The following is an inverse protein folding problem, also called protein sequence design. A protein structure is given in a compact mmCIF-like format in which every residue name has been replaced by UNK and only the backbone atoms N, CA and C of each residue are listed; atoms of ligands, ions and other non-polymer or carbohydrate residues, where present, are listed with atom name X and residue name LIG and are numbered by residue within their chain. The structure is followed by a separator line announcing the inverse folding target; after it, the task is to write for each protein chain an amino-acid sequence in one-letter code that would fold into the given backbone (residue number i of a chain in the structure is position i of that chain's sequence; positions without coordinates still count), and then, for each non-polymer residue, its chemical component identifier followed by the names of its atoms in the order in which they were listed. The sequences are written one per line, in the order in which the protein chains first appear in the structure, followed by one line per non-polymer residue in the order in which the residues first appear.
data_IF_436035434732
#
_entry.id   IF_436035434732
#
_cell.length_a   1.000
_cell.length_b   1.000
_cell.length_c   1.000
_cell.angle_alpha   90.00
_cell.angle_beta   90.00
_cell.angle_gamma   90.00
#
_symmetry.space_group_name_H-M   'P 1'
#
loop_
_entity.id
_entity.type
_entity.pdbx_description
1 polymer ?
#
# COMPACT_ATOMS: atom_id res chain seq x y z
N UNK A 1 -38.96 41.39 28.10
CA UNK A 1 -38.79 39.76 28.67
C UNK A 1 -38.40 38.62 28.04
N UNK A 2 -37.72 37.74 27.65
CA UNK A 2 -38.16 36.49 27.89
C UNK A 2 -37.88 35.99 25.96
N UNK A 3 -36.51 36.04 25.37
CA UNK A 3 -35.85 34.89 25.45
C UNK A 3 -36.41 33.53 24.25
N UNK A 4 -35.77 33.95 23.29
CA UNK A 4 -35.47 32.58 22.34
C UNK A 4 -35.37 30.82 23.17
N UNK A 5 -35.82 29.87 22.52
CA UNK A 5 -35.00 28.84 22.52
C UNK A 5 -34.96 27.61 20.95
N UNK A 6 -34.97 28.23 20.19
CA UNK A 6 -34.86 27.14 18.61
C UNK A 6 -34.28 25.93 18.96
N UNK A 7 -35.25 24.64 19.04
CA UNK A 7 -34.46 22.79 19.45
C UNK A 7 -34.38 22.76 18.07
N UNK A 8 -33.07 22.99 17.69
CA UNK A 8 -32.37 22.65 16.32
C UNK A 8 -30.53 21.62 16.96
N UNK A 9 -30.67 20.87 17.64
CA UNK A 9 -29.64 20.13 18.41
C UNK A 9 -29.75 18.28 18.58
N UNK A 10 -29.95 17.75 17.70
CA UNK A 10 -29.98 16.07 18.03
C UNK A 10 -29.78 15.45 16.59
N UNK A 11 -29.42 15.62 15.57
CA UNK A 11 -28.89 15.01 14.67
C UNK A 11 -27.56 14.89 13.85
N UNK A 12 -26.72 15.97 14.75
CA UNK A 12 -25.50 15.76 14.08
C UNK A 12 -24.56 14.92 14.32
N UNK A 13 -24.34 13.94 15.48
CA UNK A 13 -23.76 13.29 15.84
C UNK A 13 -23.79 11.82 15.49
N UNK A 14 -24.35 11.81 14.41
CA UNK A 14 -24.58 10.17 13.95
C UNK A 14 -23.79 10.28 12.65
N UNK A 15 -22.88 11.33 12.11
CA UNK A 15 -22.00 10.96 11.19
C UNK A 15 -20.51 11.73 10.98
N UNK A 16 -20.46 11.55 12.10
CA UNK A 16 -19.13 11.61 12.62
C UNK A 16 -18.12 10.36 12.25
N UNK A 17 -16.95 10.36 11.70
CA UNK A 17 -15.81 9.28 11.32
C UNK A 17 -15.93 8.56 12.40
N UNK A 18 -15.77 7.42 12.65
CA UNK A 18 -15.49 6.18 13.96
C UNK A 18 -15.49 4.91 13.46
N UNK A 19 -14.26 4.79 14.14
CA UNK A 19 -13.79 3.11 14.36
C UNK A 19 -14.92 2.48 14.13
N UNK A 20 -14.85 1.02 13.38
CA UNK A 20 -15.57 0.01 13.40
C UNK A 20 -15.34 -0.90 14.81
N UNK A 21 -16.08 -1.65 15.50
CA UNK A 21 -15.95 -1.84 16.83
C UNK A 21 -14.89 -3.16 17.07
N UNK A 22 -14.16 -3.64 15.88
CA UNK A 22 -13.22 -4.48 16.06
C UNK A 22 -11.91 -3.43 15.98
N UNK A 23 -11.46 -2.37 15.13
CA UNK A 23 -10.70 -1.50 14.93
C UNK A 23 -10.65 -0.61 16.45
N UNK A 24 -11.90 -0.40 17.17
CA UNK A 24 -12.02 0.62 18.39
C UNK A 24 -11.07 -0.16 19.75
N UNK A 25 -11.39 -1.74 19.67
CA UNK A 25 -10.94 -2.75 20.21
C UNK A 25 -9.38 -2.88 20.16
N UNK A 26 -9.17 -2.67 19.11
CA UNK A 26 -7.65 -2.86 18.71
C UNK A 26 -6.52 -1.94 18.82
N UNK A 27 -7.43 -0.45 18.22
CA UNK A 27 -6.87 1.00 18.90
C UNK A 27 -7.16 1.22 20.46
N UNK A 28 -7.79 0.29 21.37
CA UNK A 28 -8.12 0.68 22.67
C UNK A 28 -6.46 -0.18 23.39
N UNK A 29 -6.53 -1.22 23.01
CA UNK A 29 -5.03 -2.55 23.28
C UNK A 29 -3.65 -1.21 22.66
N UNK A 30 -3.52 -1.03 21.63
CA UNK A 30 -2.75 -0.49 21.30
C UNK A 30 -2.11 0.59 21.89
N UNK A 31 -3.26 1.53 22.24
CA UNK A 31 -2.89 3.03 22.65
C UNK A 31 -2.94 2.59 24.37
N UNK A 32 -3.51 1.77 24.94
CA UNK A 32 -3.17 1.43 25.96
C UNK A 32 -1.23 1.03 26.70
N UNK A 33 -0.39 0.68 26.06
CA UNK A 33 1.21 0.44 26.02
C UNK A 33 1.82 1.49 26.08
N UNK A 34 2.56 1.73 26.86
CA UNK A 34 3.85 2.68 27.67
C UNK A 34 4.81 2.38 26.74
N UNK A 35 4.55 2.15 25.56
CA UNK A 35 5.83 2.20 24.20
C UNK A 35 6.22 3.74 23.97
N UNK A 36 7.49 3.43 23.52
CA UNK A 36 7.98 5.08 23.02
C UNK A 36 6.96 5.17 21.74
N UNK A 37 6.80 6.38 20.81
CA UNK A 37 6.39 6.32 20.10
C UNK A 37 7.63 6.10 18.55
N UNK A 38 6.79 5.15 17.51
CA UNK A 38 8.11 4.78 16.84
C UNK A 38 9.44 5.19 16.37
N UNK A 39 8.58 6.10 16.14
CA UNK A 39 10.11 7.47 15.42
C UNK A 39 10.84 7.94 16.25
N UNK A 40 10.89 6.94 17.59
CA UNK A 40 11.92 7.70 18.66
C UNK A 40 12.59 6.55 18.54
N UNK A 41 12.23 5.40 17.92
CA UNK A 41 12.92 4.26 17.84
C UNK A 41 14.32 4.31 16.78
N UNK A 42 14.91 3.27 17.07
CA UNK A 42 15.92 2.73 15.65
C UNK A 42 15.25 2.09 15.21
N UNK A 43 15.75 2.90 14.04
CA UNK A 43 15.11 1.78 12.44
C UNK A 43 14.88 -0.16 12.77
N UNK A 44 16.35 -0.34 13.34
CA UNK A 44 15.48 -1.96 13.63
C UNK A 44 15.19 -2.16 14.92
N UNK A 45 14.68 -1.24 16.19
CA UNK A 45 13.84 -1.64 17.06
C UNK A 45 12.09 -1.30 16.31
N UNK A 46 11.94 -0.20 15.69
CA UNK A 46 10.72 -0.58 14.98
C UNK A 46 10.56 -1.17 14.10
N UNK A 47 11.30 -1.49 13.33
CA UNK A 47 11.06 -3.24 12.47
C UNK A 47 10.26 -4.06 13.46
N UNK A 48 11.47 -4.64 14.71
CA UNK A 48 10.69 -5.48 15.42
C UNK A 48 9.07 -5.32 16.39
N UNK A 49 8.72 -4.22 16.58
CA UNK A 49 7.74 -3.86 16.54
C UNK A 49 6.63 -4.35 15.86
N UNK A 50 6.88 -4.13 14.12
CA UNK A 50 6.06 -4.36 13.46
C UNK A 50 5.77 -6.01 13.29
N UNK A 51 7.31 -6.56 13.33
CA UNK A 51 7.33 -8.13 13.18
C UNK A 51 6.69 -8.80 14.48
N UNK A 52 6.81 -8.29 15.85
CA UNK A 52 6.29 -8.86 17.20
C UNK A 52 4.57 -8.50 16.55
N UNK A 53 4.09 -7.50 16.19
CA UNK A 53 2.28 -7.29 15.68
C UNK A 53 1.89 -8.28 14.72
N UNK A 54 2.58 -8.99 13.69
CA UNK A 54 2.51 -9.72 12.69
C UNK A 54 2.54 -11.49 13.09
N UNK A 55 2.83 -11.84 14.58
CA UNK A 55 2.77 -12.82 14.91
C UNK A 55 1.78 -13.63 14.81
N UNK A 56 1.77 -14.80 14.98
CA UNK A 56 0.68 -15.53 14.93
C UNK A 56 -0.48 -16.12 14.26
N UNK A 57 -0.86 -14.68 12.95
CA UNK A 57 -1.53 -15.48 11.89
C UNK A 57 -1.66 -16.64 11.03
N UNK A 58 -2.89 -17.32 10.94
CA UNK A 58 -3.18 -18.42 10.30
C UNK A 58 -2.66 -18.02 8.91
N UNK A 59 -2.47 -18.30 7.92
CA UNK A 59 -1.54 -18.51 6.77
C UNK A 59 -2.66 -19.35 5.76
N UNK A 60 -3.15 -18.45 4.91
CA UNK A 60 -3.91 -19.12 3.79
C UNK A 60 -3.02 -20.02 2.95
N UNK A 61 -3.15 -21.08 2.64
CA UNK A 61 -2.55 -22.19 1.68
C UNK A 61 -2.14 -21.43 0.59
N UNK A 62 -0.69 -21.65 0.58
CA UNK A 62 0.07 -20.94 -0.76
C UNK A 62 1.37 -21.75 -0.87
N UNK A 63 2.03 -21.92 -2.21
CA UNK A 63 3.24 -22.29 -2.31
C UNK A 63 4.01 -20.82 -2.40
N UNK A 64 5.13 -21.27 -1.46
CA UNK A 64 5.86 -19.95 -1.42
C UNK A 64 7.45 -20.54 -1.90
N UNK A 65 8.00 -20.00 -2.38
CA UNK A 65 9.52 -19.87 -3.31
C UNK A 65 10.62 -18.69 -3.44
N UNK A 66 11.58 -18.66 -3.90
CA UNK A 66 12.38 -17.37 -4.05
C UNK A 66 13.28 -17.61 -5.58
N UNK A 67 13.14 -16.53 -5.67
CA UNK A 67 14.14 -16.29 -7.21
C UNK A 67 15.62 -15.06 -7.00
N UNK A 68 16.39 -14.82 -6.48
CA UNK A 68 17.46 -14.10 -6.77
C UNK A 68 17.92 -13.41 -7.98
N UNK A 69 17.72 -12.27 -8.92
CA UNK A 69 17.50 -11.68 -9.91
C UNK A 69 19.21 -10.60 -9.44
N UNK A 70 19.47 -10.15 -10.91
CA UNK A 70 20.28 -9.17 -10.98
C UNK A 70 20.00 -8.05 -11.15
N UNK A 71 20.47 -6.96 -10.40
CA UNK A 71 19.84 -5.23 -10.69
C UNK A 71 20.71 -4.48 -10.42
N UNK A 72 21.31 -3.95 -11.54
CA UNK A 72 22.13 -2.59 -11.74
C UNK A 72 23.58 -3.25 -11.05
N UNK A 73 23.82 -4.57 -11.24
CA UNK A 73 25.05 -5.46 -11.07
C UNK A 73 24.98 -6.29 -9.39
N UNK A 74 23.69 -6.14 -8.26
CA UNK A 74 23.71 -6.10 -7.21
C UNK A 74 22.56 -7.03 -7.19
N UNK A 75 22.37 -8.04 -6.04
CA UNK A 75 21.38 -9.34 -6.27
C UNK A 75 20.01 -8.40 -5.32
N UNK A 76 18.73 -8.98 -6.26
CA UNK A 76 17.92 -8.90 -5.61
C UNK A 76 16.76 -9.96 -5.64
N UNK A 77 16.44 -10.23 -3.90
CA UNK A 77 15.51 -11.40 -4.35
C UNK A 77 14.29 -11.10 -4.51
N UNK A 78 13.58 -11.92 -5.02
CA UNK A 78 12.04 -11.72 -5.56
C UNK A 78 11.46 -13.04 -4.52
N UNK A 79 10.38 -13.20 -3.69
CA UNK A 79 9.63 -13.75 -3.18
C UNK A 79 8.23 -14.58 -3.85
N UNK A 80 8.16 -15.43 -4.50
CA UNK A 80 7.09 -15.67 -5.21
C UNK A 80 6.18 -16.36 -4.50
N UNK A 81 4.76 -16.07 -4.03
CA UNK A 81 3.82 -16.60 -3.91
C UNK A 81 2.23 -17.13 -5.13
N UNK A 82 2.46 -18.56 -4.93
CA UNK A 82 1.54 -19.24 -6.20
C UNK A 82 0.23 -20.29 -4.88
N UNK A 83 -0.97 -19.90 -5.97
CA UNK A 83 -2.34 -20.57 -4.81
C UNK A 83 -1.67 -22.05 -4.73
N UNK A 84 -1.89 -22.62 -3.78
CA UNK A 84 -1.53 -24.04 -3.39
C UNK A 84 -1.74 -25.45 -4.33
N UNK A 85 -2.61 -25.33 -5.04
CA UNK A 85 -2.98 -26.32 -6.59
C UNK A 85 -2.64 -25.88 -7.41
N UNK A 86 -1.74 -24.71 -8.02
CA UNK A 86 -1.66 -24.20 -9.51
C UNK A 86 -0.96 -24.88 -9.89
N UNK A 87 -1.49 -25.07 -11.82
CA UNK A 87 -1.31 -25.90 -12.37
C UNK A 87 -0.72 -25.06 -13.48
N UNK A 88 0.40 -25.21 -13.97
CA UNK A 88 0.39 -24.05 -15.94
C UNK A 88 0.81 -22.87 -15.73
N UNK A 89 0.71 -21.82 -16.42
CA UNK A 89 1.33 -20.60 -16.52
C UNK A 89 0.66 -19.85 -15.87
N UNK A 90 0.03 -18.71 -14.36
CA UNK A 90 -0.12 -18.04 -14.08
C UNK A 90 -0.16 -16.45 -14.22
N UNK A 91 -0.98 -15.61 -14.79
CA UNK A 91 -0.98 -14.57 -14.47
C UNK A 91 -0.20 -13.76 -13.09
N UNK A 92 0.38 -12.59 -13.00
CA UNK A 92 1.29 -12.15 -12.06
C UNK A 92 1.22 -10.75 -11.73
N UNK A 93 0.67 -10.17 -10.58
CA UNK A 93 1.14 -8.70 -9.81
C UNK A 93 2.18 -9.06 -8.67
N UNK A 94 2.86 -7.93 -9.40
CA UNK A 94 3.93 -7.45 -8.39
C UNK A 94 3.39 -7.15 -7.26
N UNK A 95 4.34 -6.81 -6.36
CA UNK A 95 3.84 -6.75 -4.96
C UNK A 95 5.01 -5.97 -4.27
N UNK A 96 4.27 -4.51 -3.73
CA UNK A 96 5.51 -3.76 -3.58
C UNK A 96 4.85 -3.44 -1.50
N UNK A 97 5.65 -3.58 -0.83
CA UNK A 97 5.16 -3.95 0.62
C UNK A 97 5.11 -2.70 1.17
N UNK A 98 4.32 -2.27 2.51
CA UNK A 98 4.39 -0.55 2.95
C UNK A 98 5.68 -1.52 3.88
N UNK A 99 5.09 -0.47 5.27
CA UNK A 99 5.83 -0.13 6.36
C UNK A 99 6.86 1.29 6.13
N UNK A 100 6.37 2.45 5.40
CA UNK A 100 7.01 3.69 5.68
C UNK A 100 8.71 3.79 5.19
N UNK A 101 9.15 2.78 4.49
CA UNK A 101 10.18 2.66 3.49
C UNK A 101 11.19 1.43 4.60
N UNK A 102 11.05 1.97 6.28
CA UNK A 102 11.91 1.95 7.18
C UNK A 102 11.63 0.12 7.56
N UNK A 103 10.00 -0.02 7.66
CA UNK A 103 9.89 -1.60 8.43
C UNK A 103 9.10 -2.05 6.93
N UNK A 104 9.17 -3.45 7.21
CA UNK A 104 7.92 -4.40 6.42
C UNK A 104 9.65 -5.36 5.48
N UNK A 105 9.08 -6.51 5.89
CA UNK A 105 9.39 -7.78 4.95
C UNK A 105 8.12 -8.71 4.11
N UNK A 106 8.55 -9.57 3.58
CA UNK A 106 7.47 -10.66 3.25
C UNK A 106 7.04 -11.10 4.68
N UNK A 107 7.51 -11.53 5.42
CA UNK A 107 7.27 -12.52 6.57
C UNK A 107 5.83 -11.34 7.22
N UNK A 108 6.13 -9.95 7.59
CA UNK A 108 4.67 -9.41 7.75
C UNK A 108 3.88 -8.98 7.47
N UNK A 109 4.54 -9.24 5.68
CA UNK A 109 3.20 -9.23 4.68
C UNK A 109 2.42 -10.03 4.48
N UNK A 110 3.22 -11.60 4.67
CA UNK A 110 2.65 -12.97 4.15
C UNK A 110 1.20 -13.04 3.92
N UNK A 111 0.82 -12.26 4.83
CA UNK A 111 -0.81 -13.42 5.40
C UNK A 111 -1.33 -11.96 4.42
N UNK A 112 -1.46 -10.79 4.03
CA UNK A 112 -1.98 -10.20 3.27
C UNK A 112 -2.04 -10.59 1.52
N UNK A 113 -0.41 -10.76 1.13
CA UNK A 113 0.08 -11.44 0.12
C UNK A 113 -0.52 -13.03 0.14
N UNK A 114 -0.56 -13.78 0.88
CA UNK A 114 -1.58 -15.04 0.48
C UNK A 114 -3.07 -14.85 0.54
N UNK A 115 -3.61 -13.91 1.02
CA UNK A 115 -5.29 -13.51 0.61
C UNK A 115 -5.76 -13.14 -0.55
N UNK A 116 -4.98 -12.45 -0.80
CA UNK A 116 -4.52 -11.80 -2.60
C UNK A 116 -4.18 -12.52 -3.55
N UNK A 117 -3.24 -13.60 -3.56
CA UNK A 117 -2.95 -14.55 -4.28
C UNK A 117 -3.78 -15.92 -4.10
N UNK A 118 -4.53 -16.38 -2.95
CA UNK A 118 -5.47 -17.28 -3.18
C UNK A 118 -7.00 -17.00 -3.60
N UNK A 119 -7.41 -15.29 -3.41
CA UNK A 119 -8.72 -15.06 -4.16
C UNK A 119 -8.74 -14.74 -5.19
N UNK A 120 -7.24 -13.91 -5.74
CA UNK A 120 -6.93 -13.46 -7.23
C UNK A 120 -6.90 -14.81 -8.18
N UNK A 121 -6.51 -15.87 -7.73
CA UNK A 121 -5.91 -16.61 -8.68
C UNK A 121 -4.77 -16.49 -9.35
N UNK A 122 -4.18 -15.82 -9.45
CA UNK A 122 -2.57 -15.01 -9.52
C UNK A 122 -1.22 -15.15 -8.82
N UNK A 123 -0.28 -15.20 -9.23
CA UNK A 123 0.90 -15.14 -8.54
C UNK A 123 0.99 -14.02 -8.35
N UNK A 124 1.72 -14.19 -7.14
CA UNK A 124 2.61 -12.48 -6.17
C UNK A 124 3.94 -13.13 -6.69
N UNK A 125 4.49 -11.54 -6.98
CA UNK A 125 6.59 -10.95 -7.23
C UNK A 125 6.51 -10.39 -6.10
N UNK A 126 7.16 -10.84 -4.55
CA UNK A 126 7.16 -9.81 -3.79
C UNK A 126 8.34 -9.06 -3.86
N UNK A 127 9.10 -8.13 -4.27
CA UNK A 127 10.45 -7.61 -4.27
C UNK A 127 10.95 -6.90 -3.07
N UNK A 128 11.91 -7.83 -2.81
CA UNK A 128 12.70 -7.11 -1.44
C UNK A 128 13.27 -6.54 -1.79
N UNK A 129 12.78 -5.63 -1.46
CA UNK A 129 13.90 -3.86 -1.81
C UNK A 129 14.36 -3.10 -0.55
N UNK A 130 15.82 -2.63 -1.00
CA UNK A 130 16.80 -2.22 -0.31
C UNK A 130 15.72 -1.32 1.35
N UNK A 131 15.76 -1.24 2.66
CA UNK A 131 15.14 -0.92 3.51
C UNK A 131 15.74 0.66 3.56
N UNK A 132 15.16 1.28 4.03
CA UNK A 132 15.58 2.94 4.68
C UNK A 132 15.63 2.89 6.15
N UNK A 133 16.99 3.43 6.67
CA UNK A 133 17.47 4.76 5.64
C UNK A 133 18.86 3.43 5.17
N UNK A 134 18.93 2.71 5.25
CA UNK A 134 20.23 2.09 4.28
C UNK A 134 20.02 2.31 3.25
N UNK A 135 19.50 2.33 2.49
CA UNK A 135 18.82 3.29 1.19
C UNK A 135 17.84 4.07 1.03
N UNK A 136 17.85 5.58 -0.02
CA UNK A 136 17.09 6.92 -0.38
C UNK A 136 16.70 6.28 -1.03
N UNK A 137 15.38 7.27 -1.33
CA UNK A 137 15.08 7.80 -3.17
C UNK A 137 16.26 8.05 -3.58
N UNK A 138 16.31 7.28 -5.29
CA UNK A 138 15.27 6.45 -5.93
C UNK A 138 15.53 5.05 -5.51
N UNK A 139 16.18 4.52 -4.67
CA UNK A 139 17.28 3.34 -4.81
C UNK A 139 16.11 2.15 -5.12
N UNK A 140 14.90 1.73 -3.99
CA UNK A 140 13.65 1.06 -3.74
C UNK A 140 13.14 0.79 -4.72
N UNK A 141 12.56 1.97 -5.41
CA UNK A 141 11.60 2.08 -6.98
C UNK A 141 12.41 2.02 -8.02
N UNK A 142 13.58 2.05 -8.16
CA UNK A 142 14.16 1.53 -9.31
C UNK A 142 14.57 0.00 -9.36
N UNK A 143 14.76 -0.52 -8.18
CA UNK A 143 14.86 -1.79 -7.88
C UNK A 143 13.20 -2.67 -8.24
N UNK A 144 11.85 -2.15 -7.76
CA UNK A 144 10.90 -2.35 -7.79
C UNK A 144 10.01 -2.35 -9.18
N UNK A 145 11.18 -1.08 -10.03
CA UNK A 145 10.92 -1.08 -11.87
C UNK A 145 11.55 -2.52 -12.49
N UNK A 146 12.99 -2.43 -11.86
CA UNK A 146 13.91 -3.28 -12.62
C UNK A 146 13.55 -4.53 -12.70
N UNK A 147 12.71 -4.98 -11.11
CA UNK A 147 11.65 -6.88 -11.26
C UNK A 147 11.18 -6.48 -11.78
N UNK A 148 10.05 -5.78 -11.92
CA UNK A 148 8.82 -5.52 -12.63
C UNK A 148 9.04 -5.61 -14.30
N UNK A 149 10.36 -5.21 -14.77
CA UNK A 149 10.76 -5.63 -16.19
C UNK A 149 10.80 -7.03 -16.39
N UNK A 150 12.25 -7.24 -15.32
CA UNK A 150 12.42 -9.14 -15.25
C UNK A 150 11.25 -9.96 -15.11
N UNK A 151 10.36 -9.22 -14.31
CA UNK A 151 9.32 -10.44 -14.80
C UNK A 151 8.46 -10.25 -16.15
N UNK A 152 8.22 -9.41 -16.32
CA UNK A 152 7.64 -8.93 -17.70
C UNK A 152 8.28 -10.06 -18.90
N UNK A 153 9.99 -9.59 -18.59
CA UNK A 153 10.46 -10.26 -20.02
C UNK A 153 11.23 -11.82 -19.36
N UNK A 154 10.98 -12.44 -18.28
CA UNK A 154 11.27 -13.42 -18.05
C UNK A 154 10.32 -14.20 -16.99
N UNK A 155 9.62 -13.85 -17.16
CA UNK A 155 8.02 -14.57 -16.11
C UNK A 155 8.19 -16.30 -16.45
N UNK A 156 8.36 -16.95 -17.15
CA UNK A 156 8.51 -18.08 -17.54
C UNK A 156 9.44 -18.61 -16.88
N UNK A 157 10.25 -18.19 -16.24
CA UNK A 157 11.44 -19.31 -15.75
C UNK A 157 11.48 -19.32 -14.10
N UNK A 158 9.66 -18.27 -13.57
CA UNK A 158 9.49 -18.53 -12.29
C UNK A 158 7.55 -19.07 -12.70
N UNK A 159 7.71 -19.22 -13.92
CA UNK A 159 5.92 -19.91 -14.28
C UNK A 159 5.00 -19.43 -14.06
N UNK A 160 5.55 -17.99 -14.40
CA UNK A 160 4.10 -16.68 -15.04
C UNK A 160 4.28 -16.27 -16.22
N UNK A 161 3.09 -15.75 -16.64
CA UNK A 161 2.82 -15.07 -18.24
C UNK A 161 3.33 -13.67 -17.41
N UNK A 162 4.64 -12.83 -18.01
CA UNK A 162 5.05 -11.54 -17.66
C UNK A 162 4.16 -10.76 -18.63
N UNK A 163 3.41 -11.05 -19.55
CA UNK A 163 2.30 -9.96 -20.89
C UNK A 163 1.14 -10.01 -19.80
N UNK A 164 0.56 -10.63 -18.69
CA UNK A 164 -0.30 -10.37 -17.87
C UNK A 164 0.10 -10.02 -16.26
N UNK A 165 0.68 -8.51 -16.41
CA UNK A 165 1.00 -7.85 -15.31
C UNK A 165 0.35 -7.13 -15.03
N UNK A 166 0.09 -7.13 -13.26
CA UNK A 166 -0.28 -5.99 -12.68
C UNK A 166 0.85 -5.15 -11.48
N UNK A 167 0.38 -4.19 -10.99
CA UNK A 167 1.45 -4.20 -9.61
C UNK A 167 0.11 -3.91 -8.96
N UNK A 168 0.51 -4.22 -7.41
CA UNK A 168 -0.01 -3.94 -6.28
C UNK A 168 0.54 -3.55 -5.00
N UNK A 169 0.26 -2.56 -4.46
CA UNK A 169 1.09 -2.65 -2.93
C UNK A 169 0.28 -2.10 -1.62
N UNK A 170 0.85 -1.81 -0.42
CA UNK A 170 -0.03 -1.10 0.53
C UNK A 170 0.99 -0.09 0.86
N UNK A 171 0.28 0.99 1.84
CA UNK A 171 0.83 2.44 2.28
C UNK A 171 2.17 2.77 1.48
N UNK A 172 2.90 3.36 1.37
CA UNK A 172 4.77 3.07 0.96
C UNK A 172 4.81 2.25 -0.39
N UNK A 173 3.95 1.09 -0.14
CA UNK A 173 4.21 -0.06 -1.58
C UNK A 173 2.78 0.77 -2.44
N UNK A 174 1.79 1.26 -2.15
CA UNK A 174 1.28 1.97 -2.62
C UNK A 174 1.76 3.16 -3.79
N UNK A 175 2.70 3.82 -3.17
CA UNK A 175 3.52 4.81 -3.72
C UNK A 175 4.53 4.34 -4.47
N UNK A 176 5.00 3.17 -4.34
CA UNK A 176 5.40 2.48 -5.12
C UNK A 176 5.07 1.70 -6.57
N UNK A 177 3.94 1.56 -6.27
CA UNK A 177 3.29 1.04 -7.61
C UNK A 177 2.89 2.55 -8.79
N UNK A 178 2.60 3.83 -7.90
CA UNK A 178 2.68 5.14 -9.20
C UNK A 178 3.96 5.02 -9.73
N UNK A 179 4.80 5.04 -8.82
CA UNK A 179 6.07 5.31 -9.04
C UNK A 179 6.67 4.19 -10.30
N UNK A 180 6.37 2.91 -9.94
CA UNK A 180 6.60 2.26 -11.07
C UNK A 180 5.91 2.19 -12.18
N UNK A 181 4.83 2.37 -12.32
CA UNK A 181 3.74 2.69 -13.05
C UNK A 181 4.29 3.92 -14.29
N UNK A 182 4.73 5.25 -13.59
CA UNK A 182 5.45 6.15 -14.01
C UNK A 182 6.75 5.92 -15.15
N UNK A 183 7.54 5.13 -14.21
CA UNK A 183 8.43 4.56 -14.92
C UNK A 183 8.37 3.78 -16.00
N UNK A 184 7.36 2.88 -15.79
CA UNK A 184 7.03 2.11 -17.23
C UNK A 184 6.59 2.80 -18.22
N UNK A 185 5.38 3.95 -18.10
CA UNK A 185 5.14 4.65 -19.12
C UNK A 185 6.44 5.20 -19.64
N UNK A 186 7.32 6.27 -18.93
CA UNK A 186 7.97 6.79 -19.25
C UNK A 186 9.42 5.96 -20.05
N UNK A 187 9.06 4.62 -19.58
CA UNK A 187 10.54 3.56 -20.50
C UNK A 187 9.59 2.71 -22.02
N UNK A 188 8.47 3.09 -21.93
CA UNK A 188 7.91 2.58 -22.67
C UNK A 188 7.28 0.97 -22.58
N UNK A 189 7.77 0.23 -21.41
CA UNK A 189 8.00 -0.87 -20.96
C UNK A 189 8.23 -1.62 -19.22
N UNK A 190 7.58 -2.25 -18.70
CA UNK A 190 6.68 -3.20 -19.46
C UNK A 190 5.25 -2.65 -19.85
N UNK A 191 4.48 -3.50 -20.31
CA UNK A 191 2.86 -3.33 -20.40
C UNK A 191 2.63 -3.70 -18.82
N UNK A 192 1.55 -2.91 -18.35
CA UNK A 192 0.86 -2.99 -17.53
C UNK A 192 -0.46 -3.16 -17.50
N UNK A 193 -1.48 -4.25 -16.84
CA UNK A 193 -2.62 -4.65 -16.96
C UNK A 193 -3.19 -3.46 -15.95
N UNK A 194 -3.25 -3.36 -14.86
CA UNK A 194 -3.96 -3.54 -13.99
C UNK A 194 -3.02 -2.41 -12.62
N UNK A 195 -3.82 -1.40 -11.85
CA UNK A 195 -2.93 -1.11 -10.49
C UNK A 195 -3.83 -1.46 -9.47
N UNK A 196 -3.47 -2.06 -8.32
CA UNK A 196 -4.15 -1.92 -7.04
C UNK A 196 -3.20 -1.12 -6.04
N UNK A 197 -3.83 -0.33 -5.84
CA UNK A 197 -2.68 1.10 -4.40
C UNK A 197 -3.90 1.08 -2.99
N UNK A 198 -3.31 0.34 -2.40
CA UNK A 198 -3.80 0.22 -0.68
C UNK A 198 -3.62 1.11 0.02
N UNK A 199 -4.31 1.74 0.39
CA UNK A 199 -4.31 3.23 1.06
C UNK A 199 -2.62 3.62 0.98
N UNK A 200 -2.86 4.38 -0.15
CA UNK A 200 -1.12 4.88 -0.74
C UNK A 200 -0.77 6.04 -0.15
N UNK A 201 0.52 6.37 0.14
CA UNK A 201 1.19 7.43 0.10
C UNK A 201 1.30 8.05 -0.99
N UNK A 202 0.97 9.26 -1.66
CA UNK A 202 0.95 9.99 -2.57
C UNK A 202 1.25 11.33 -2.68
N UNK A 203 2.31 11.63 -1.68
CA UNK A 203 2.48 13.13 -1.35
C UNK A 203 3.61 13.59 0.00
N UNK A 204 4.35 14.48 0.33
CA UNK A 204 5.27 14.28 1.14
C UNK A 204 5.01 15.58 2.05
N UNK A 205 3.44 16.16 1.60
CA UNK A 205 2.97 17.24 2.68
C UNK A 205 2.03 16.60 3.85
N UNK A 206 1.96 16.98 4.58
CA UNK A 206 1.45 16.97 6.24
C UNK A 206 0.03 17.65 6.75
N UNK A 207 -0.71 18.40 5.83
CA UNK A 207 -0.83 19.44 6.03
C UNK A 207 -2.80 19.18 5.60
N UNK A 208 -2.84 17.84 5.04
CA UNK A 208 -4.39 17.65 4.51
C UNK A 208 -5.44 17.75 5.79
N UNK A 209 -6.78 17.69 5.48
CA UNK A 209 -7.52 17.61 6.42
C UNK A 209 -7.63 16.09 7.41
N UNK A 210 -7.54 15.12 6.53
CA UNK A 210 -7.39 13.95 6.99
C UNK A 210 -6.14 13.83 8.01
N UNK A 211 -5.07 14.49 7.35
CA UNK A 211 -3.64 14.30 8.59
C UNK A 211 -3.27 15.35 9.54
N UNK A 212 -4.84 16.28 9.62
CA UNK A 212 -4.92 17.33 10.79
C UNK A 212 -6.03 16.65 11.91
N UNK A 213 -7.30 15.69 11.21
CA UNK A 213 -7.91 15.45 12.07
C UNK A 213 -7.43 13.90 12.08
N UNK A 214 -6.60 13.01 12.29
CA UNK A 214 -6.19 11.79 12.33
C UNK A 214 -5.02 11.80 12.81
N UNK A 215 -3.95 13.07 13.40
CA UNK A 215 -2.43 13.34 13.26
C UNK A 215 -2.04 12.25 14.21
N UNK A 216 -2.81 11.66 15.35
CA UNK A 216 -2.74 10.70 16.12
C UNK A 216 -3.76 9.55 16.79
N UNK A 217 -3.60 8.78 17.73
CA UNK A 217 -4.56 7.88 18.06
C UNK A 217 -4.56 6.93 17.06
N UNK A 218 -4.67 6.68 15.49
CA UNK A 218 -5.24 5.99 15.10
C UNK A 218 -4.40 4.88 13.90
N UNK A 219 -3.36 4.61 15.23
CA UNK A 219 -2.40 3.18 14.63
C UNK A 219 -0.71 4.70 13.90
N UNK A 220 -1.03 4.81 12.62
CA UNK A 220 -0.43 5.55 11.76
C UNK A 220 -0.40 7.23 12.32
N UNK A 221 0.60 7.78 12.94
CA UNK A 221 0.96 9.39 12.86
C UNK A 221 0.85 10.04 11.94
N UNK A 222 0.62 11.45 12.40
CA UNK A 222 1.69 12.70 11.24
C UNK A 222 3.04 12.64 11.52
N UNK A 223 3.61 12.38 12.59
CA UNK A 223 5.26 12.50 13.24
C UNK A 223 5.52 10.73 12.51
N UNK A 224 4.44 9.63 12.70
CA UNK A 224 5.43 8.47 11.98
C UNK A 224 5.68 8.69 10.22
N UNK A 225 4.77 9.38 9.41
CA UNK A 225 4.68 9.78 8.12
C UNK A 225 5.67 10.71 7.86
N UNK A 226 6.06 12.13 8.58
CA UNK A 226 7.53 12.78 8.90
C UNK A 226 8.56 11.92 8.77
N UNK A 227 8.68 11.04 9.87
CA UNK A 227 9.88 10.21 10.40
C UNK A 227 10.27 9.01 8.62
N UNK A 228 8.88 8.14 8.15
CA UNK A 228 9.19 7.62 7.07
C UNK A 228 9.55 8.33 5.92
N UNK A 229 9.05 9.66 5.77
CA UNK A 229 9.69 10.46 4.60
C UNK A 229 11.07 11.29 4.67
N UNK A 230 11.57 11.06 6.07
CA UNK A 230 13.07 12.04 6.46
C UNK A 230 13.93 10.44 6.47
N UNK A 231 13.19 9.37 6.77
CA UNK A 231 14.59 8.47 6.17
C UNK A 231 14.54 7.99 4.98
N UNK A 232 13.40 7.96 4.65
CA UNK A 232 13.17 7.84 2.21
C UNK A 232 13.78 8.81 1.59
N UNK A 233 13.65 10.44 2.08
CA UNK A 233 14.91 11.50 1.68
C UNK A 233 15.00 13.01 2.31
N UNK A 234 15.37 13.46 2.71
CA UNK A 234 15.32 14.75 3.47
C UNK A 234 15.13 16.18 2.01
N UNK A 235 15.66 15.40 0.95
CA UNK A 235 15.99 16.57 -0.41
C UNK A 235 14.44 16.98 -0.50
N UNK A 236 14.23 18.29 -0.57
CA UNK A 236 12.94 18.76 -1.31
C UNK A 236 12.54 18.41 -2.63
N UNK A 237 13.79 18.70 -3.77
CA UNK A 237 13.58 18.19 -5.10
C UNK A 237 13.37 17.01 -4.76
N UNK A 238 13.64 15.25 -4.28
CA UNK A 238 12.97 14.47 -4.71
C UNK A 238 11.75 14.20 -4.00
N UNK A 239 11.72 15.13 -2.52
CA UNK A 239 9.85 14.88 -2.45
C UNK A 239 9.06 15.63 -3.78
N UNK A 240 9.62 16.50 -4.49
CA UNK A 240 8.69 17.35 -5.53
C UNK A 240 8.98 16.36 -6.57
N UNK A 241 9.34 15.16 -6.61
CA UNK A 241 9.41 14.34 -7.97
C UNK A 241 8.46 13.48 -7.89
N UNK A 242 7.72 13.39 -8.89
CA UNK A 242 6.18 12.53 -9.81
C UNK A 242 6.57 11.19 -9.05
N UNK A 243 8.24 10.81 -8.91
CA UNK A 243 7.95 9.59 -8.70
C UNK A 243 8.57 8.86 -6.61
N UNK A 244 8.19 10.25 -6.26
CA UNK A 244 7.80 9.97 -4.69
C UNK A 244 6.41 10.73 -4.08
N UNK A 245 6.29 11.65 -4.91
CA UNK A 245 5.04 12.64 -4.39
C UNK A 245 4.28 11.94 -5.85
N UNK A 246 3.64 11.08 -6.41
CA UNK A 246 2.48 11.14 -7.96
C UNK A 246 1.44 12.18 -7.26
N UNK A 247 1.15 12.57 -6.40
CA UNK A 247 -0.22 13.64 -6.66
C UNK A 247 0.73 15.05 -7.26
N UNK A 248 1.39 14.88 -7.27
CA UNK A 248 2.11 16.47 -7.59
C UNK A 248 2.58 16.27 -9.71
N UNK A 249 2.17 14.92 -9.96
CA UNK A 249 2.52 14.76 -11.30
C UNK A 249 1.07 15.61 -12.34
N UNK A 250 1.42 15.77 -13.28
CA UNK A 250 0.74 16.74 -13.99
C UNK A 250 -0.39 16.05 -14.62
N UNK A 251 -1.20 16.31 -15.17
CA UNK A 251 -2.77 15.32 -15.83
C UNK A 251 -1.78 15.10 -17.30
N UNK A 252 -1.33 15.32 -17.93
CA UNK A 252 -0.09 14.63 -19.28
C UNK A 252 0.40 13.44 -18.76
N UNK A 253 1.42 13.77 -17.92
CA UNK A 253 2.49 13.07 -16.51
C UNK A 253 1.63 11.84 -16.35
N UNK A 254 0.18 11.71 -16.35
CA UNK A 254 -0.58 10.81 -15.14
C UNK A 254 -1.45 9.74 -16.82
N UNK A 255 -1.94 10.78 -18.01
CA UNK A 255 -2.44 10.45 -19.28
C UNK A 255 -2.01 8.64 -19.50
N UNK A 256 -2.68 8.38 -19.88
CA UNK A 256 -2.23 6.62 -20.32
C UNK A 256 -1.48 5.38 -19.23
N UNK A 257 -1.77 6.01 -17.84
CA UNK A 257 -1.14 4.91 -17.11
C UNK A 257 -2.44 4.20 -17.11
N UNK A 258 -2.06 2.61 -16.51
CA UNK A 258 -3.16 1.80 -16.29
C UNK A 258 -4.19 1.87 -15.42
N UNK A 259 -4.92 1.23 -15.81
CA UNK A 259 -6.56 1.41 -15.04
C UNK A 259 -6.04 1.25 -13.26
N UNK A 260 -6.93 1.19 -12.24
CA UNK A 260 -6.49 1.56 -11.22
C UNK A 260 -7.43 1.20 -10.26
N UNK A 261 -7.53 0.36 -9.03
CA UNK A 261 -7.94 0.79 -7.76
C UNK A 261 -7.59 1.11 -6.48
N UNK A 262 -7.88 2.39 -5.82
CA UNK A 262 -7.52 2.97 -4.92
C UNK A 262 -8.47 2.74 -3.89
N UNK A 263 -8.03 1.86 -2.94
CA UNK A 263 -8.52 1.69 -1.66
C UNK A 263 -8.02 3.10 -0.76
N UNK A 264 -8.96 3.17 0.35
CA UNK A 264 -8.93 4.15 1.29
C UNK A 264 -9.29 3.22 2.62
N UNK A 265 -8.56 4.39 3.53
CA UNK A 265 -9.55 3.96 5.04
C UNK A 265 -9.99 5.35 5.55
N UNK A 266 -10.98 5.01 5.78
CA UNK A 266 -11.77 6.74 6.43
C UNK A 266 -11.46 7.38 7.92
N UNK A 267 -10.41 6.68 8.61
CA UNK A 267 -9.10 7.14 9.55
C UNK A 267 -8.19 7.24 9.50
N UNK A 268 -7.58 7.54 8.41
CA UNK A 268 -5.86 7.39 8.03
C UNK A 268 -5.69 8.93 7.22
N UNK A 269 -4.83 9.82 8.33
CA UNK A 269 -4.06 10.48 8.15
C UNK A 269 -4.07 10.55 6.37
N UNK A 270 -3.56 9.98 6.14
CA UNK A 270 -3.06 9.41 3.69
C UNK A 270 -4.39 9.39 3.28
N UNK A 271 -5.52 9.51 3.62
CA UNK A 271 -7.13 9.08 3.10
C UNK A 271 -6.70 10.25 2.18
N UNK A 272 -6.99 11.25 2.45
CA UNK A 272 -7.47 12.77 1.43
C UNK A 272 -6.25 12.75 -0.05
N UNK A 273 -5.20 12.64 0.77
CA UNK A 273 -4.10 12.65 -0.83
C UNK A 273 -4.18 11.23 -1.54
N UNK A 274 -4.99 9.72 -1.11
CA UNK A 274 -4.91 9.15 -1.76
C UNK A 274 -6.42 9.22 -2.92
N UNK A 275 -7.06 9.43 -2.09
CA UNK A 275 -8.46 9.88 -2.74
C UNK A 275 -8.14 11.47 -4.05
N UNK A 276 -7.32 12.45 -3.50
CA UNK A 276 -7.00 13.44 -4.57
C UNK A 276 -6.51 12.26 -5.22
N UNK A 277 -5.45 12.10 -5.39
CA UNK A 277 -4.68 11.23 -6.08
C UNK A 277 -5.63 10.10 -7.50
N UNK A 278 -6.04 9.52 -6.81
CA UNK A 278 -7.61 8.83 -7.72
C UNK A 278 -8.67 9.61 -8.68
N UNK A 279 -8.71 11.25 -7.76
CA UNK A 279 -9.55 12.17 -8.73
C UNK A 279 -8.43 13.00 -10.23
N UNK A 280 -7.16 12.71 -9.47
CA UNK A 280 -6.11 13.44 -10.74
C UNK A 280 -5.90 12.18 -11.63
N UNK A 281 -5.91 10.90 -11.89
CA UNK A 281 -6.13 9.91 -12.72
C UNK A 281 -7.10 10.23 -13.51
N UNK A 282 -8.60 10.04 -13.06
CA UNK A 282 -9.73 10.10 -13.54
C UNK A 282 -9.82 11.13 -14.46
N UNK A 283 -9.33 12.41 -13.85
CA UNK A 283 -9.24 13.72 -14.90
C UNK A 283 -8.64 13.88 -15.41
N UNK A 284 -7.02 12.63 -16.07
CA UNK A 284 -6.09 12.40 -17.08
C UNK A 284 -6.87 11.31 -17.66
N UNK A 285 -7.66 10.98 -17.55
CA UNK A 285 -8.50 10.06 -17.92
C UNK A 285 -8.07 8.39 -18.43
N UNK A 286 -7.44 8.00 -17.14
CA UNK A 286 -7.57 7.03 -16.54
C UNK A 286 -8.44 6.03 -16.02
N UNK A 287 -8.74 4.78 -16.30
CA UNK A 287 -9.86 4.23 -16.23
C UNK A 287 -9.67 4.07 -14.13
N UNK A 288 -10.68 4.51 -13.22
CA UNK A 288 -10.04 4.61 -11.91
C UNK A 288 -11.16 4.24 -11.41
N UNK A 289 -11.10 3.50 -9.94
CA UNK A 289 -12.27 3.01 -8.89
C UNK A 289 -11.67 3.88 -7.61
N UNK A 290 -11.79 4.34 -7.02
CA UNK A 290 -11.66 5.15 -5.81
C UNK A 290 -12.51 4.31 -4.60
N UNK A 291 -12.36 4.09 -3.45
CA UNK A 291 -13.64 2.66 -2.52
C UNK A 291 -12.91 3.40 -1.33
N UNK A 292 -13.46 4.44 -0.52
CA UNK A 292 -13.06 4.08 0.39
C UNK A 292 -14.13 3.21 1.44
N UNK A 293 -12.94 2.62 2.80
CA UNK A 293 -13.56 1.72 3.42
C UNK A 293 -14.13 2.65 4.80
N UNK A 294 -15.12 2.91 5.32
CA UNK A 294 -15.34 3.27 6.64
C UNK A 294 -15.32 2.73 7.84
N UNK A 295 -14.70 3.31 8.75
CA UNK A 295 -14.81 2.42 9.78
C UNK A 295 -13.13 1.81 9.91
N UNK A 296 -12.00 2.05 9.17
CA UNK A 296 -10.86 1.54 9.16
C UNK A 296 -10.12 2.52 9.34
N UNK A 297 -8.97 2.32 9.91
CA UNK A 297 -7.43 2.82 9.83
C UNK A 297 -6.35 2.28 8.63
N UNK A 298 -5.54 2.77 8.37
CA UNK A 298 -4.36 2.39 7.61
C UNK A 298 -3.61 1.27 8.48
N UNK A 299 -3.54 0.90 6.73
CA UNK A 299 -2.42 -0.39 7.36
C UNK A 299 -4.10 -1.80 7.41
N UNK A 300 -4.92 -1.55 7.33
CA UNK A 300 -6.37 -2.65 8.12
C UNK A 300 -6.47 -3.81 6.98
N UNK A 301 -5.68 -3.88 6.03
CA UNK A 301 -5.61 -5.46 5.39
C UNK A 301 -4.13 -5.80 5.78
N UNK A 302 -3.26 -4.87 6.27
CA UNK A 302 -1.37 -5.52 6.83
C UNK A 302 -2.05 -6.58 8.27
N UNK A 303 -2.66 -5.75 9.11
CA UNK A 303 -2.54 -5.64 10.54
C UNK A 303 -3.27 -7.02 11.08
N UNK A 304 -2.65 -8.25 11.26
CA UNK A 304 -2.67 -9.43 11.60
C UNK A 304 -4.14 -9.48 12.33
N UNK A 305 -4.24 -8.63 13.63
CA UNK A 305 -4.76 -8.56 14.81
C UNK A 305 -6.41 -8.44 14.37
N UNK A 306 -6.23 -8.00 13.01
CA UNK A 306 -8.07 -7.08 12.51
C UNK A 306 -7.98 -7.58 10.91
N UNK A 307 -7.43 -9.31 10.97
CA UNK A 307 -7.36 -9.60 9.51
C UNK A 307 -8.91 -10.40 9.54
N UNK A 308 -9.67 -10.39 10.59
CA UNK A 308 -10.70 -11.12 10.23
C UNK A 308 -11.86 -10.09 10.53
N UNK A 309 -11.78 -9.05 10.72
CA UNK A 309 -12.61 -7.78 10.45
C UNK A 309 -13.48 -7.68 9.14
N UNK A 310 -15.15 -7.93 9.02
CA UNK A 310 -15.67 -7.86 8.19
C UNK A 310 -15.17 -7.24 7.01
N UNK A 311 -15.01 -6.26 7.41
CA UNK A 311 -14.52 -4.53 6.41
C UNK A 311 -13.05 -5.16 5.56
N UNK A 312 -12.43 -5.54 6.52
CA UNK A 312 -11.33 -6.06 5.56
C UNK A 312 -11.15 -7.49 5.02
N UNK A 313 -11.55 -8.03 5.23
CA UNK A 313 -12.30 -9.67 4.32
C UNK A 313 -12.71 -9.04 3.21
N UNK A 314 -13.48 -8.09 3.16
CA UNK A 314 -14.69 -7.59 2.01
C UNK A 314 -13.25 -6.28 0.73
N UNK A 315 -12.31 -6.24 1.75
CA UNK A 315 -11.79 -4.87 0.95
C UNK A 315 -10.81 -5.65 0.31
N UNK A 316 -9.96 -6.73 0.90
CA UNK A 316 -8.91 -7.60 -0.01
C UNK A 316 -9.88 -8.19 -0.61
N UNK A 317 -10.99 -8.95 -0.86
CA UNK A 317 -11.87 -9.29 -1.97
C UNK A 317 -11.58 -8.83 -3.24
N UNK A 318 -12.39 -7.49 -2.62
CA UNK A 318 -12.63 -6.54 -3.71
C UNK A 318 -11.48 -6.27 -4.72
N UNK A 319 -10.47 -6.67 -3.97
CA UNK A 319 -8.65 -6.09 -4.54
C UNK A 319 -8.42 -6.99 -5.23
N UNK A 320 -8.38 -8.61 -4.81
CA UNK A 320 -8.34 -9.78 -5.33
C UNK A 320 -9.20 -9.87 -6.36
N UNK A 321 -10.61 -9.42 -6.36
CA UNK A 321 -11.30 -9.67 -7.57
C UNK A 321 -10.96 -8.65 -8.81
N UNK A 322 -10.40 -7.67 -8.43
CA UNK A 322 -10.75 -6.53 -9.69
C UNK A 322 -8.77 -7.27 -10.62
N UNK A 323 -8.04 -7.84 -9.36
CA UNK A 323 -6.79 -7.83 -9.72
C UNK A 323 -7.30 -9.39 -10.92
N UNK A 324 -8.42 -10.51 -10.71
CA UNK A 324 -8.26 -11.24 -11.21
C UNK A 324 -9.18 -10.71 -12.66
N UNK A 325 -9.99 -9.79 -12.74
CA UNK A 325 -10.84 -9.12 -13.56
C UNK A 325 -10.38 -9.09 -14.77
N UNK A 326 -8.95 -8.26 -13.99
CA UNK A 326 -7.82 -7.21 -15.17
C UNK A 326 -6.46 -8.09 -15.97
N UNK A 327 -6.14 -9.29 -14.75
CA UNK A 327 -5.41 -10.35 -15.32
C UNK A 327 -6.42 -11.74 -16.13
N UNK A 328 -7.58 -11.62 -16.37
CA UNK A 328 -7.93 -12.97 -17.49
C UNK A 328 -7.30 -12.61 -18.78
#
# INVERSE_FOLDING_TARGET
MGLTATSLTSAFAADAPAPSAGVSKFLSVLNSGGGKPIEQLSPQAARQVLIGAQKGAKLPAAEVSEKTITVGGKPLTLTIVKPANASGTLPVFMFFHGGGWVLGDFQTHERLVRDLVAESGAAAVFVNYTPSPEAHFPVAINQAYEATRWVAEHGSEIGVDGSRLALAGNSVGGNMVAAVALQAKAQHTPAIRYQVMLWPVTDARFDTRSYNQFSNGYFLSKNMMKWFWDSYTTKESDRRNILASPLEASREQLKGLPPTLIQTAELDVLRDEGEAFGRKLDAAGVPVTVTRYNGMIHDYGLLNAISEEPTVRTALAQAAGELRAHLN
#
